data_IF_742465180976
#
_entry.id   IF_742465180976
#
_cell.length_a   1.000
_cell.length_b   1.000
_cell.length_c   1.000
_cell.angle_alpha   90.00
_cell.angle_beta   90.00
_cell.angle_gamma   90.00
#
_symmetry.space_group_name_H-M   'P 1'
#
loop_
_entity.id
_entity.type
_entity.pdbx_description
1 polymer ?
#
# COMPACT_ATOMS: atom_id res chain seq x y z
N UNK A 1 12.42 -2.79 17.88
CA UNK A 1 11.39 -2.13 18.01
C UNK A 1 10.53 -2.91 18.75
N UNK A 2 9.78 -2.00 19.92
CA UNK A 2 8.72 -2.44 20.57
C UNK A 2 7.54 -2.86 19.49
N UNK A 3 7.02 -4.48 19.96
CA UNK A 3 5.44 -4.46 18.95
C UNK A 3 4.83 -3.50 19.63
N UNK A 4 3.46 -2.90 18.41
CA UNK A 4 2.41 -2.09 18.35
C UNK A 4 0.97 -2.56 18.28
N UNK A 5 0.49 -2.29 19.50
CA UNK A 5 -1.17 -3.23 19.32
C UNK A 5 -2.12 -2.15 18.64
N UNK A 6 -3.11 -2.68 18.12
CA UNK A 6 -4.66 -1.68 17.53
C UNK A 6 -5.21 -1.99 18.50
N UNK A 7 -6.37 -1.26 19.17
CA UNK A 7 -7.32 -1.20 20.58
C UNK A 7 -7.83 -2.75 20.59
N UNK A 8 -8.42 -3.55 19.24
CA UNK A 8 -9.29 -4.60 19.29
C UNK A 8 -7.76 -6.06 19.63
N UNK A 9 -6.44 -5.51 19.37
CA UNK A 9 -5.40 -6.27 19.65
C UNK A 9 -5.18 -6.32 20.87
N UNK A 10 -5.19 -5.94 21.98
CA UNK A 10 -5.26 -6.15 23.77
C UNK A 10 -5.29 -7.23 24.05
N UNK A 11 -6.57 -8.33 23.75
CA UNK A 11 -5.81 -9.81 23.74
C UNK A 11 -4.61 -10.54 23.73
N UNK A 12 -4.02 -9.97 22.48
CA UNK A 12 -2.45 -10.34 22.02
C UNK A 12 -1.48 -10.12 22.69
N UNK A 13 -2.07 -8.24 23.29
CA UNK A 13 -1.09 -7.52 23.70
C UNK A 13 -0.47 -8.18 25.27
N UNK A 14 -1.50 -8.70 26.11
CA UNK A 14 -2.00 -9.02 27.64
C UNK A 14 -0.73 -10.79 27.20
N UNK A 15 -1.22 -11.20 26.62
CA UNK A 15 -0.30 -12.66 26.22
C UNK A 15 1.45 -12.44 25.57
N UNK A 16 1.23 -11.12 24.70
CA UNK A 16 3.01 -11.13 24.62
C UNK A 16 3.78 -10.55 25.96
N UNK A 17 3.05 -9.41 26.53
CA UNK A 17 3.93 -9.44 27.52
C UNK A 17 3.82 -10.44 28.45
N UNK A 18 2.97 -10.98 28.91
CA UNK A 18 2.83 -12.17 29.80
C UNK A 18 4.16 -13.73 29.20
N UNK A 19 4.50 -13.83 28.07
CA UNK A 19 5.63 -14.24 27.52
C UNK A 19 6.77 -13.84 27.48
N UNK A 20 6.97 -12.07 27.36
CA UNK A 20 8.24 -11.60 27.82
C UNK A 20 8.37 -11.86 29.18
N UNK A 21 7.45 -11.43 30.23
CA UNK A 21 7.47 -11.35 31.52
C UNK A 21 8.56 -13.21 31.62
N UNK A 22 8.20 -14.28 31.39
CA UNK A 22 8.24 -15.50 31.38
C UNK A 22 9.61 -15.89 30.63
N UNK A 23 10.08 -15.20 29.82
CA UNK A 23 11.11 -15.32 28.90
C UNK A 23 12.63 -15.04 29.92
N UNK A 24 11.98 -13.70 30.84
CA UNK A 24 12.70 -12.92 31.43
C UNK A 24 13.43 -13.52 32.77
N UNK A 25 12.27 -14.50 33.38
CA UNK A 25 12.58 -14.91 34.16
C UNK A 25 13.31 -16.40 34.27
N UNK A 26 13.22 -17.26 33.09
CA UNK A 26 14.20 -18.06 32.24
C UNK A 26 15.45 -17.83 32.11
N UNK A 27 15.44 -16.56 31.56
CA UNK A 27 17.34 -15.90 31.95
C UNK A 27 17.55 -15.79 32.95
N UNK A 28 17.08 -15.56 33.98
CA UNK A 28 17.67 -15.29 35.66
C UNK A 28 17.65 -16.40 36.43
N UNK A 29 16.36 -17.66 36.07
CA UNK A 29 16.71 -18.54 36.88
C UNK A 29 16.66 -19.92 36.44
N UNK A 30 17.09 -21.06 37.01
CA UNK A 30 17.20 -22.21 37.12
C UNK A 30 15.97 -22.92 36.33
N UNK A 31 14.96 -22.63 36.55
CA UNK A 31 13.79 -23.55 36.35
C UNK A 31 13.47 -22.72 35.31
N UNK A 32 13.39 -24.55 34.81
CA UNK A 32 12.09 -24.82 32.80
C UNK A 32 10.70 -24.17 33.00
N UNK A 33 10.66 -23.37 32.21
CA UNK A 33 9.64 -22.78 32.05
C UNK A 33 8.81 -22.75 30.39
N UNK A 34 10.06 -23.47 29.66
CA UNK A 34 9.64 -23.82 28.06
C UNK A 34 8.57 -24.25 27.92
N UNK A 35 8.31 -25.32 28.63
CA UNK A 35 6.57 -25.64 28.25
C UNK A 35 5.18 -24.41 28.29
N UNK A 36 5.75 -23.63 29.28
CA UNK A 36 4.20 -22.57 29.51
C UNK A 36 4.90 -21.41 28.38
N UNK A 37 6.22 -21.55 28.23
CA UNK A 37 6.22 -20.64 26.88
C UNK A 37 5.90 -20.81 25.89
N UNK A 38 5.92 -22.06 25.71
CA UNK A 38 5.24 -22.92 24.18
C UNK A 38 3.62 -22.47 24.23
N UNK A 39 3.01 -22.90 25.01
CA UNK A 39 1.64 -22.82 25.52
C UNK A 39 0.87 -21.38 25.52
N UNK A 40 1.67 -20.60 25.48
CA UNK A 40 1.60 -19.30 25.40
C UNK A 40 1.40 -18.73 24.00
N UNK A 41 2.69 -19.01 23.33
CA UNK A 41 2.53 -18.48 22.23
C UNK A 41 1.92 -19.42 21.17
N UNK A 42 1.19 -21.01 21.40
CA UNK A 42 0.30 -21.31 20.67
C UNK A 42 -0.93 -20.67 20.65
N UNK A 43 -1.32 -20.26 22.42
CA UNK A 43 -2.46 -19.46 22.45
C UNK A 43 -2.47 -18.18 22.01
N UNK A 44 -1.83 -17.73 21.80
CA UNK A 44 -1.14 -16.49 21.37
C UNK A 44 -1.63 -16.26 19.40
N UNK A 45 -1.15 -17.56 19.00
CA UNK A 45 -1.22 -17.79 17.24
C UNK A 45 -2.87 -17.94 17.13
N UNK A 46 -3.69 -19.03 18.07
CA UNK A 46 -5.13 -19.29 17.98
C UNK A 46 -5.74 -17.91 17.99
N UNK A 47 -5.61 -17.26 19.18
CA UNK A 47 -6.11 -15.68 19.50
C UNK A 47 -5.97 -14.76 18.12
N UNK A 48 -5.03 -15.06 17.36
CA UNK A 48 -4.73 -13.98 16.34
C UNK A 48 -5.31 -14.33 15.33
N UNK A 49 -5.52 -15.34 15.09
CA UNK A 49 -6.12 -16.40 13.70
C UNK A 49 -7.60 -16.39 14.21
N UNK A 50 -8.15 -15.74 15.00
CA UNK A 50 -9.27 -15.95 15.32
C UNK A 50 -9.75 -14.26 15.51
N UNK A 51 -8.96 -13.57 15.31
CA UNK A 51 -9.10 -11.88 15.74
C UNK A 51 -8.75 -11.57 13.94
N UNK A 52 -8.01 -12.14 13.27
CA UNK A 52 -7.87 -11.43 12.18
C UNK A 52 -8.68 -12.01 10.99
N UNK A 53 -9.23 -13.63 11.53
CA UNK A 53 -10.40 -14.01 10.67
C UNK A 53 -11.98 -13.27 10.51
N UNK A 54 -12.11 -12.45 11.50
CA UNK A 54 -13.14 -11.48 11.49
C UNK A 54 -13.31 -10.16 11.74
N UNK A 55 -12.09 -9.72 10.79
CA UNK A 55 -12.07 -8.14 10.99
C UNK A 55 -13.22 -7.28 10.03
N UNK A 56 -13.71 -6.23 10.73
CA UNK A 56 -14.19 -5.11 10.43
C UNK A 56 -13.64 -4.24 9.23
N UNK A 57 -14.30 -3.92 8.18
CA UNK A 57 -13.75 -3.28 7.59
C UNK A 57 -13.39 -1.93 7.98
N UNK A 58 -13.71 -1.48 8.77
CA UNK A 58 -12.97 -0.06 9.92
C UNK A 58 -11.98 -0.83 10.59
N UNK A 59 -11.84 -1.87 11.19
CA UNK A 59 -10.96 -2.80 11.55
C UNK A 59 -9.28 -2.84 10.82
N UNK A 60 -9.75 -3.17 9.29
CA UNK A 60 -8.72 -3.39 8.21
C UNK A 60 -8.39 -1.92 7.97
N UNK A 61 -9.00 -0.96 7.88
CA UNK A 61 -9.04 0.47 7.87
C UNK A 61 -7.66 0.82 8.88
N UNK A 62 -8.12 0.21 10.41
CA UNK A 62 -6.51 0.70 11.43
C UNK A 62 -5.75 0.35 10.93
N UNK A 63 -5.92 -1.55 10.69
CA UNK A 63 -4.39 -2.44 10.05
C UNK A 63 -3.56 -1.25 9.02
N UNK A 64 -4.43 -1.06 8.30
CA UNK A 64 -3.92 -0.17 6.75
C UNK A 64 -2.80 0.79 6.77
N UNK A 65 -3.46 1.54 8.10
CA UNK A 65 -2.61 2.41 8.46
C UNK A 65 -1.47 2.44 9.96
N UNK A 66 -1.37 0.96 10.17
CA UNK A 66 -0.44 0.99 11.40
C UNK A 66 1.04 1.22 11.07
N UNK A 67 1.90 1.61 12.19
CA UNK A 67 2.35 2.70 12.40
C UNK A 67 4.25 1.78 11.84
N UNK A 68 3.64 0.40 12.21
CA UNK A 68 4.47 -0.42 11.86
C UNK A 68 4.46 -0.96 10.58
N UNK A 69 3.74 -0.57 9.43
CA UNK A 69 3.27 -1.47 8.37
C UNK A 69 4.69 -1.26 7.18
N UNK A 70 5.31 -2.11 6.77
CA UNK A 70 6.46 -1.72 5.37
C UNK A 70 6.16 -0.25 4.57
N UNK A 71 6.64 0.76 4.25
CA UNK A 71 6.51 1.39 3.64
C UNK A 71 7.14 1.22 2.12
N UNK A 72 6.96 2.52 1.44
CA UNK A 72 7.88 2.77 0.12
C UNK A 72 9.51 1.84 -0.16
N UNK A 73 10.18 2.63 0.42
CA UNK A 73 11.36 2.18 0.95
C UNK A 73 11.94 0.54 1.34
N UNK A 74 11.40 0.66 1.98
CA UNK A 74 10.86 -1.12 3.20
C UNK A 74 10.93 -2.32 2.20
N UNK A 75 10.29 -1.63 0.68
CA UNK A 75 9.75 -2.53 -0.24
C UNK A 75 11.16 -2.39 -1.22
N UNK A 76 11.58 -1.34 -1.64
CA UNK A 76 12.93 -1.26 -2.11
C UNK A 76 13.64 -1.79 -1.59
N UNK A 77 14.31 -1.40 -0.32
CA UNK A 77 15.06 -2.13 -0.02
C UNK A 77 15.07 -3.93 -0.24
N UNK A 78 14.14 -4.11 0.40
CA UNK A 78 14.16 -5.84 0.45
C UNK A 78 13.71 -6.97 -1.26
N UNK A 79 13.39 -5.71 -1.85
CA UNK A 79 12.85 -6.36 -3.57
C UNK A 79 13.87 -6.07 -4.67
N UNK A 80 14.71 -5.10 -4.48
CA UNK A 80 15.41 -4.49 -5.55
C UNK A 80 16.78 -4.54 -5.03
N UNK A 81 18.28 -4.50 -6.22
CA UNK A 81 19.04 -4.13 -5.83
C UNK A 81 19.00 -2.45 -6.44
N UNK A 82 20.76 -1.76 -6.24
CA UNK A 82 21.02 -0.79 -7.14
C UNK A 82 19.93 0.39 -7.21
N UNK A 83 18.96 0.30 -6.56
CA UNK A 83 18.36 1.98 -6.40
C UNK A 83 19.36 2.84 -6.02
N UNK A 84 18.54 3.93 -7.48
CA UNK A 84 19.26 5.01 -7.77
C UNK A 84 17.72 6.15 -7.66
N UNK A 85 17.65 6.94 -6.59
CA UNK A 85 16.54 7.69 -6.34
C UNK A 85 16.59 9.28 -7.00
N UNK A 86 15.56 9.39 -8.23
CA UNK A 86 15.27 10.44 -8.59
C UNK A 86 14.73 12.19 -8.38
N UNK A 87 15.28 12.87 -7.87
CA UNK A 87 14.84 13.34 -7.48
C UNK A 87 14.09 14.69 -8.54
N UNK A 88 13.09 15.57 -7.94
CA UNK A 88 12.47 16.37 -8.56
C UNK A 88 11.49 16.41 -9.74
N UNK A 89 10.31 17.67 -9.98
CA UNK A 89 9.71 17.43 -11.26
C UNK A 89 9.88 18.07 -12.61
N UNK A 90 11.49 18.95 -12.39
CA UNK A 90 11.99 20.04 -13.24
C UNK A 90 11.13 20.67 -14.21
N UNK A 91 10.21 21.50 -13.19
CA UNK A 91 9.33 22.20 -13.27
C UNK A 91 9.02 22.97 -11.55
N UNK A 92 9.20 22.82 -10.96
CA UNK A 92 8.97 23.96 -9.34
C UNK A 92 9.91 23.01 -8.29
N UNK A 93 9.55 21.95 -7.89
CA UNK A 93 10.61 21.48 -6.60
C UNK A 93 10.38 19.65 -7.15
N UNK A 94 10.92 18.97 -5.90
CA UNK A 94 11.21 18.02 -5.34
C UNK A 94 9.61 17.85 -3.91
N UNK A 95 9.26 16.76 -3.50
CA UNK A 95 8.38 16.26 -3.43
C UNK A 95 8.63 15.02 -2.40
N UNK A 96 8.61 15.02 -0.96
CA UNK A 96 9.44 13.94 -0.29
C UNK A 96 8.44 12.79 -0.19
N UNK A 97 7.19 13.05 -0.29
CA UNK A 97 5.98 12.38 -0.13
C UNK A 97 5.66 10.85 -1.19
N UNK A 98 6.53 11.31 -2.71
CA UNK A 98 6.71 10.24 -3.67
C UNK A 98 8.33 10.25 -3.63
N UNK A 99 8.58 8.80 -3.38
CA UNK A 99 10.04 8.47 -3.89
C UNK A 99 9.59 7.86 -5.37
N UNK A 100 11.00 7.84 -6.00
CA UNK A 100 11.31 7.10 -7.78
C UNK A 100 12.42 7.16 -7.95
N UNK A 101 12.50 6.06 -8.65
CA UNK A 101 14.00 5.74 -9.20
C UNK A 101 14.13 4.66 -10.13
N UNK A 102 15.13 4.52 -10.58
CA UNK A 102 15.84 2.97 -11.14
C UNK A 102 16.10 2.07 -10.24
N UNK A 103 16.15 0.89 -10.14
CA UNK A 103 16.65 -0.34 -9.65
C UNK A 103 16.71 -1.06 -10.27
N UNK A 104 17.27 -2.38 -9.63
CA UNK A 104 17.08 -3.82 -10.17
C UNK A 104 16.04 -4.35 -9.15
N UNK A 105 14.70 -5.14 -10.40
CA UNK A 105 13.80 -5.92 -9.81
C UNK A 105 14.64 -7.80 -10.39
N UNK A 106 14.69 -8.17 -9.55
CA UNK A 106 15.52 -9.46 -9.51
C UNK A 106 16.27 -9.92 -10.78
N UNK A 107 17.30 -9.05 -10.67
CA UNK A 107 18.45 -8.41 -11.68
C UNK A 107 18.03 -8.14 -13.27
N UNK A 108 16.88 -7.57 -13.08
CA UNK A 108 15.64 -6.97 -14.18
C UNK A 108 15.93 -4.98 -13.38
N UNK A 109 16.23 -4.35 -15.25
CA UNK A 109 16.63 -3.44 -14.90
C UNK A 109 14.62 -2.77 -14.51
N UNK A 110 14.01 -1.83 -13.94
CA UNK A 110 12.78 -1.16 -13.64
C UNK A 110 12.92 -0.07 -12.84
N UNK A 111 11.67 0.81 -13.33
CA UNK A 111 11.47 2.22 -12.72
C UNK A 111 10.43 1.60 -11.55
N UNK A 112 10.95 2.20 -10.21
CA UNK A 112 9.65 1.93 -8.85
C UNK A 112 9.70 3.44 -8.63
N UNK A 113 8.37 3.52 -8.25
CA UNK A 113 7.27 4.39 -7.95
C UNK A 113 6.94 4.53 -6.16
N UNK A 114 6.77 4.98 -5.24
CA UNK A 114 5.56 5.00 -4.28
C UNK A 114 5.47 6.34 -3.58
N UNK A 115 4.23 6.24 -2.74
CA UNK A 115 4.39 6.84 -1.18
C UNK A 115 5.17 6.70 -0.74
N UNK A 116 5.79 7.68 0.39
CA UNK A 116 6.57 7.41 1.46
C UNK A 116 6.01 8.61 2.59
N UNK A 117 5.68 7.27 4.09
CA UNK A 117 5.08 7.92 5.01
C UNK A 117 6.30 8.33 5.63
N UNK A 118 6.11 8.83 6.71
CA UNK A 118 7.48 8.70 7.90
C UNK A 118 7.41 8.46 9.13
N UNK A 119 8.50 7.53 9.69
CA UNK A 119 7.84 6.73 11.05
C UNK A 119 8.29 7.64 12.19
N UNK A 120 8.65 8.90 12.13
CA UNK A 120 9.28 9.50 13.23
C UNK A 120 8.11 10.76 13.16
N UNK A 121 8.08 12.00 13.94
CA UNK A 121 7.32 13.27 13.64
C UNK A 121 8.09 14.36 12.33
N UNK A 122 9.45 13.80 12.47
CA UNK A 122 10.48 14.76 11.68
C UNK A 122 10.05 14.28 10.09
N UNK A 123 10.46 12.89 9.67
CA UNK A 123 9.87 12.09 8.75
C UNK A 123 8.39 12.20 8.58
N UNK A 124 7.49 12.17 9.00
CA UNK A 124 5.82 12.56 8.80
C UNK A 124 6.10 14.32 8.42
N UNK A 125 6.26 15.11 8.83
CA UNK A 125 6.55 16.34 8.47
C UNK A 125 7.28 16.44 6.94
N UNK A 126 8.26 15.70 6.69
CA UNK A 126 9.25 15.79 5.66
C UNK A 126 8.40 15.39 4.59
N UNK A 127 7.73 14.27 4.63
CA UNK A 127 7.07 13.61 3.65
C UNK A 127 5.59 14.04 3.77
N UNK A 128 5.33 15.24 4.52
CA UNK A 128 3.78 15.32 4.21
C UNK A 128 2.65 14.53 4.52
N UNK A 129 2.96 13.61 5.51
CA UNK A 129 2.41 12.90 6.00
C UNK A 129 1.77 11.87 4.78
N UNK A 130 2.62 11.67 4.12
CA UNK A 130 2.51 10.86 3.20
C UNK A 130 1.45 11.26 1.96
N UNK A 131 1.03 12.72 1.98
CA UNK A 131 -0.15 13.37 0.82
C UNK A 131 1.03 14.06 0.08
N UNK A 132 1.31 13.96 -1.43
CA UNK A 132 1.87 14.45 -2.46
C UNK A 132 0.71 15.70 -2.62
N UNK A 133 2.39 16.78 -2.99
CA UNK A 133 1.81 17.77 -3.85
C UNK A 133 1.73 17.65 -5.14
N UNK A 134 2.11 18.93 -6.17
CA UNK A 134 1.84 18.41 -7.71
C UNK A 134 3.01 17.65 -7.96
N UNK A 135 4.21 18.75 -7.41
CA UNK A 135 5.74 18.12 -7.78
C UNK A 135 5.78 16.45 -7.45
N UNK A 136 5.37 16.01 -6.71
CA UNK A 136 5.22 14.68 -6.49
C UNK A 136 5.12 13.64 -7.82
N UNK A 137 3.26 14.53 -8.00
CA UNK A 137 2.83 13.21 -9.04
C UNK A 137 3.44 13.89 -10.48
N UNK A 138 4.13 14.91 -10.75
CA UNK A 138 5.03 15.31 -12.05
C UNK A 138 6.42 14.73 -11.76
N UNK A 139 6.99 14.52 -10.61
CA UNK A 139 8.09 13.76 -10.84
C UNK A 139 7.68 11.99 -10.96
N UNK A 140 6.59 11.66 -10.83
CA UNK A 140 5.99 10.30 -10.67
C UNK A 140 6.04 10.09 -12.58
N UNK A 141 5.24 11.31 -13.41
CA UNK A 141 5.31 10.97 -14.35
C UNK A 141 6.24 11.43 -15.53
N UNK A 142 7.35 12.22 -14.75
CA UNK A 142 8.88 12.27 -15.30
C UNK A 142 9.64 10.93 -15.59
N UNK A 143 9.56 9.82 -14.39
CA UNK A 143 9.84 8.74 -14.20
C UNK A 143 8.90 7.62 -15.28
N UNK A 144 7.78 8.34 -15.40
CA UNK A 144 7.00 7.23 -16.03
C UNK A 144 7.31 6.98 -17.37
N UNK A 145 7.26 8.40 -17.73
CA UNK A 145 8.36 8.66 -19.29
C UNK A 145 9.97 8.63 -19.63
N UNK A 146 10.42 8.15 -18.40
CA UNK A 146 12.06 7.75 -18.51
C UNK A 146 11.72 6.41 -18.64
N UNK A 147 10.87 5.64 -17.97
CA UNK A 147 10.47 4.23 -18.65
C UNK A 147 10.12 4.05 -19.60
N UNK A 148 9.10 4.63 -20.19
CA UNK A 148 8.72 4.31 -21.67
C UNK A 148 9.80 4.83 -22.74
N UNK A 149 10.56 5.52 -22.59
CA UNK A 149 11.76 5.96 -23.33
C UNK A 149 12.85 4.71 -23.43
N UNK A 150 13.18 4.07 -21.98
CA UNK A 150 14.32 2.91 -22.11
C UNK A 150 13.65 1.61 -22.01
N UNK A 151 12.33 1.34 -22.30
CA UNK A 151 11.34 0.32 -22.02
C UNK A 151 11.52 -0.62 -20.91
N UNK A 152 11.93 -0.29 -19.69
CA UNK A 152 11.58 -0.46 -18.42
C UNK A 152 10.09 -0.20 -17.65
N UNK A 153 9.79 -1.70 -17.00
CA UNK A 153 8.63 -1.73 -16.75
C UNK A 153 8.82 -0.90 -15.37
N UNK A 154 7.70 -0.74 -15.25
CA UNK A 154 6.68 0.70 -13.73
C UNK A 154 6.43 -0.63 -12.73
N UNK A 155 7.02 -0.58 -11.54
CA UNK A 155 6.40 -0.94 -10.24
C UNK A 155 6.14 0.32 -9.45
N UNK A 156 4.80 0.18 -9.18
CA UNK A 156 4.41 1.53 -8.13
C UNK A 156 3.98 0.59 -6.62
N UNK A 157 4.12 1.39 -5.87
CA UNK A 157 3.85 1.24 -4.20
C UNK A 157 2.72 2.20 -4.00
N UNK A 158 1.75 2.17 -3.38
CA UNK A 158 0.40 2.93 -3.04
C UNK A 158 0.61 2.68 -1.60
N UNK A 159 0.48 4.06 -1.16
CA UNK A 159 0.04 4.43 0.75
C UNK A 159 -0.27 5.84 1.00
N UNK A 160 -1.06 6.16 0.67
CA UNK A 160 -1.48 7.97 1.01
C UNK A 160 -2.69 7.86 1.17
N UNK A 161 -2.86 8.35 2.18
CA UNK A 161 -4.44 8.97 2.62
C UNK A 161 -4.78 9.81 1.76
N UNK A 162 -4.08 10.33 0.68
CA UNK A 162 -4.73 11.34 -0.63
C UNK A 162 -3.61 11.97 -0.91
N UNK A 163 -4.13 13.13 -1.73
CA UNK A 163 -3.19 13.99 -2.42
C UNK A 163 -3.58 15.46 -1.24
N UNK A 164 -2.75 15.99 -0.84
CA UNK A 164 -2.35 17.27 -0.02
C UNK A 164 -3.45 18.20 -0.72
N UNK A 165 -4.42 18.85 0.38
CA UNK A 165 -5.40 19.70 -0.46
C UNK A 165 -4.62 20.99 0.33
N UNK A 166 -3.95 21.34 0.33
CA UNK A 166 -3.49 22.80 0.96
C UNK A 166 -3.63 24.16 -0.50
N UNK A 167 -3.87 25.11 0.10
CA UNK A 167 -3.32 26.13 -1.16
C UNK A 167 -2.54 26.19 -2.28
N UNK A 168 -1.17 25.71 -1.47
CA UNK A 168 -0.12 25.64 -2.44
C UNK A 168 -0.14 24.44 -3.76
N UNK A 169 -0.94 23.40 -3.33
CA UNK A 169 -1.45 22.80 -4.24
C UNK A 169 -1.87 23.01 -5.11
N UNK A 170 -3.30 23.76 -4.75
CA UNK A 170 -4.29 24.30 -5.63
C UNK A 170 -3.32 25.27 -6.41
N UNK A 171 -2.78 26.33 -6.25
CA UNK A 171 -1.88 26.79 -6.91
C UNK A 171 -1.04 26.92 -8.06
N UNK A 172 -0.64 25.51 -8.06
CA UNK A 172 0.66 24.83 -8.80
C UNK A 172 -0.36 23.24 -9.52
N UNK A 173 -1.50 23.29 -9.45
CA UNK A 173 -2.09 22.66 -9.99
C UNK A 173 -2.48 21.07 -9.88
N UNK A 174 -2.64 20.80 -8.57
CA UNK A 174 -2.88 19.71 -8.07
C UNK A 174 -3.69 18.75 -8.88
N UNK A 175 -5.52 19.20 -9.09
CA UNK A 175 -6.14 17.94 -10.13
C UNK A 175 -5.26 17.45 -11.50
N UNK A 176 -5.04 19.13 -12.04
CA UNK A 176 -4.33 18.62 -13.58
C UNK A 176 -2.89 17.65 -13.59
N UNK A 177 -2.21 17.62 -12.61
CA UNK A 177 -0.54 16.93 -12.11
C UNK A 177 -1.37 15.44 -11.76
N UNK A 178 -2.05 15.28 -11.05
CA UNK A 178 -3.20 13.78 -10.82
C UNK A 178 -3.69 12.91 -12.24
N UNK A 179 -4.80 14.02 -13.14
CA UNK A 179 -5.59 13.86 -14.00
C UNK A 179 -4.30 13.40 -15.43
N UNK A 180 -3.34 14.35 -15.32
CA UNK A 180 -2.32 14.39 -16.66
C UNK A 180 -1.97 12.77 -16.45
N UNK A 181 -1.53 12.18 -14.88
CA UNK A 181 -0.77 11.05 -15.04
C UNK A 181 -1.69 10.02 -14.95
N UNK A 182 -3.29 9.88 -14.39
CA UNK A 182 -4.12 8.78 -14.69
C UNK A 182 -4.15 8.73 -16.80
N UNK A 183 -4.01 9.84 -17.28
CA UNK A 183 -3.86 10.26 -18.91
C UNK A 183 -2.72 9.08 -19.03
N UNK A 184 -1.84 9.60 -19.11
CA UNK A 184 -0.50 9.06 -19.33
C UNK A 184 -0.61 7.88 -19.14
N UNK A 185 -0.87 7.42 -17.53
CA UNK A 185 -0.78 5.58 -17.46
C UNK A 185 -1.46 4.83 -18.45
N UNK A 186 -2.80 5.37 -19.10
CA UNK A 186 -3.47 4.60 -19.73
C UNK A 186 -2.85 4.02 -21.21
N UNK A 187 -1.94 4.81 -21.54
CA UNK A 187 -1.36 5.01 -22.72
C UNK A 187 0.13 4.56 -23.05
N UNK A 188 0.73 4.40 -21.45
CA UNK A 188 2.27 4.25 -21.56
C UNK A 188 2.70 3.40 -22.05
N UNK A 189 3.61 3.23 -22.96
CA UNK A 189 4.55 1.76 -23.05
C UNK A 189 5.19 1.00 -23.41
N UNK A 190 4.78 0.70 -21.97
CA UNK A 190 5.65 -0.28 -20.99
C UNK A 190 4.98 -0.72 -19.51
N UNK A 191 4.76 -2.48 -19.46
CA UNK A 191 4.16 -2.84 -18.35
C UNK A 191 4.25 -1.64 -16.75
N UNK A 192 3.05 -1.74 -16.29
CA UNK A 192 2.86 -0.86 -15.34
C UNK A 192 2.24 -1.98 -14.27
N UNK A 193 3.19 -2.55 -13.07
CA UNK A 193 2.20 -3.17 -11.86
C UNK A 193 2.08 -2.39 -11.11
N UNK A 194 0.80 -2.36 -10.14
CA UNK A 194 0.85 -1.14 -9.38
C UNK A 194 0.30 -2.27 -7.64
N UNK A 195 0.86 -1.86 -6.68
CA UNK A 195 0.60 -2.53 -5.70
C UNK A 195 -0.31 -1.51 -3.91
N UNK A 196 -1.31 -1.65 -3.87
CA UNK A 196 -1.25 -0.60 -2.46
C UNK A 196 -0.94 -1.47 -1.32
N UNK A 197 -0.06 -0.78 -0.57
CA UNK A 197 0.42 -1.83 0.51
C UNK A 197 -0.10 -1.63 2.28
N UNK A 198 -0.90 -0.27 1.97
CA UNK A 198 -1.52 0.35 2.86
C UNK A 198 -2.68 1.21 2.53
N UNK A 199 -2.60 2.86 2.35
CA UNK A 199 -3.86 3.32 2.09
C UNK A 199 -3.69 3.75 1.02
N UNK A 200 -5.15 3.48 0.06
CA UNK A 200 -5.05 4.26 -1.10
C UNK A 200 -6.11 4.92 -1.44
N UNK A 201 -5.43 6.22 -0.90
CA UNK A 201 -6.96 7.09 -0.59
C UNK A 201 -7.09 7.99 -2.05
N UNK A 202 -7.81 8.20 -2.62
CA UNK A 202 -8.86 9.17 -3.63
C UNK A 202 -7.56 9.11 -5.04
N UNK A 203 -7.68 10.46 -5.39
CA UNK A 203 -6.99 11.02 -6.74
C UNK A 203 -5.46 10.45 -6.87
N UNK A 204 -5.18 10.75 -5.41
CA UNK A 204 -3.61 10.92 -4.93
C UNK A 204 -3.10 9.35 -4.93
N UNK A 205 -4.14 7.73 -5.02
CA UNK A 205 -3.32 6.56 -5.09
C UNK A 205 -3.83 6.97 -6.74
N UNK A 206 -4.86 7.29 -6.95
CA UNK A 206 -5.29 6.83 -8.60
C UNK A 206 -3.87 7.38 -9.44
N UNK A 207 -3.36 8.30 -8.96
CA UNK A 207 -2.25 9.07 -9.92
C UNK A 207 -1.00 8.48 -9.90
N UNK A 208 -0.85 7.06 -8.96
CA UNK A 208 0.03 6.16 -9.31
C UNK A 208 -0.32 4.35 -9.78
N UNK A 209 -1.72 4.38 -9.52
CA UNK A 209 -2.40 3.12 -9.60
C UNK A 209 -3.15 2.68 -10.67
N UNK A 210 -3.35 3.47 -12.03
CA UNK A 210 -3.30 3.13 -13.26
C UNK A 210 -2.45 2.26 -13.79
N UNK A 211 -2.53 0.58 -14.24
CA UNK A 211 -1.73 -0.14 -14.70
C UNK A 211 -2.14 -1.26 -15.10
N UNK A 212 -1.43 -2.30 -16.15
CA UNK A 212 -1.65 -3.44 -16.50
C UNK A 212 -2.21 -4.84 -15.35
N UNK A 213 -1.50 -4.56 -13.97
CA UNK A 213 -2.18 -5.65 -12.32
C UNK A 213 -1.82 -3.94 -12.08
N UNK A 214 -3.41 -4.29 -11.12
CA UNK A 214 -3.77 -3.76 -9.65
C UNK A 214 -3.77 -5.01 -8.31
N UNK A 215 -2.96 -4.72 -7.41
CA UNK A 215 -2.88 -5.74 -6.50
C UNK A 215 -2.95 -5.02 -5.37
N UNK A 216 -3.62 -5.46 -4.32
CA UNK A 216 -3.93 -5.00 -2.57
C UNK A 216 -2.98 -6.27 -1.93
N UNK A 217 -2.28 -5.66 -0.62
CA UNK A 217 -1.93 -6.54 0.32
C UNK A 217 -3.44 -6.73 1.07
N UNK A 218 -3.64 -7.86 1.91
CA UNK A 218 -4.67 -8.20 2.40
C UNK A 218 -5.34 -7.21 3.55
N UNK A 219 -4.83 -7.01 3.82
CA UNK A 219 -5.12 -5.61 5.44
C UNK A 219 -5.06 -4.26 4.35
N UNK A 220 -5.25 -3.82 3.53
CA UNK A 220 -4.67 -2.13 2.89
C UNK A 220 -6.37 -2.20 2.27
N UNK A 221 -6.13 -1.00 2.01
CA UNK A 221 -7.65 -0.33 1.90
C UNK A 221 -7.52 0.70 0.46
N UNK A 222 -8.37 0.75 -0.35
CA UNK A 222 -8.72 1.47 -1.43
C UNK A 222 -9.91 2.07 -1.71
N UNK A 223 -9.86 3.36 -1.72
CA UNK A 223 -11.45 4.46 -1.73
C UNK A 223 -11.04 5.12 -2.02
N UNK A 224 -12.33 6.04 -2.70
CA UNK A 224 -12.28 7.53 -3.20
C UNK A 224 -12.21 8.49 -1.91
N UNK A 225 -12.40 8.04 -0.72
CA UNK A 225 -12.58 8.77 0.24
C UNK A 225 -12.27 7.81 1.78
N UNK A 226 -11.38 8.85 2.77
CA UNK A 226 -11.30 8.31 3.99
C UNK A 226 -12.84 7.90 4.97
N UNK A 227 -13.00 6.63 5.64
CA UNK A 227 -14.33 6.55 6.30
C UNK A 227 -14.52 7.66 7.10
N UNK A 228 -13.72 8.11 7.72
CA UNK A 228 -13.94 9.60 8.74
C UNK A 228 -14.80 10.70 7.50
N UNK A 229 -13.90 10.80 6.68
CA UNK A 229 -14.04 11.91 5.58
C UNK A 229 -15.53 11.76 5.05
N UNK A 230 -16.45 10.77 4.47
CA UNK A 230 -17.57 10.18 4.60
C UNK A 230 -18.53 10.11 5.37
N UNK A 231 -18.01 9.63 6.47
CA UNK A 231 -19.14 9.73 7.51
C UNK A 231 -19.62 11.48 8.02
N UNK A 232 -18.17 12.20 8.07
CA UNK A 232 -18.35 13.81 7.99
C UNK A 232 -19.18 14.38 7.32
N UNK A 233 -19.45 14.00 5.72
CA UNK A 233 -20.15 14.99 4.66
C UNK A 233 -21.67 14.29 4.55
N UNK A 234 -21.25 12.72 4.90
CA UNK A 234 -23.11 12.29 4.40
C UNK A 234 -24.04 12.11 6.34
N UNK A 235 -23.05 11.84 7.26
CA UNK A 235 -23.66 12.17 8.67
C UNK A 235 -23.38 12.87 9.61
N UNK A 236 -22.58 13.72 9.06
CA UNK A 236 -22.07 15.17 9.54
C UNK A 236 -21.67 14.88 11.01
N UNK A 237 -21.14 13.66 11.06
CA UNK A 237 -20.25 13.15 12.53
C UNK A 237 -19.07 12.11 11.98
N UNK A 238 -18.04 12.29 12.63
CA UNK A 238 -16.79 11.30 12.37
C UNK A 238 -17.56 10.05 13.17
N UNK A 239 -18.06 9.89 14.28
CA UNK A 239 -18.66 8.92 14.97
C UNK A 239 -18.84 7.50 14.16
N UNK A 240 -19.50 8.16 12.49
CA UNK A 240 -19.97 6.96 11.76
C UNK A 240 -19.40 6.55 10.48
N UNK A 241 -17.84 6.71 10.99
CA UNK A 241 -16.65 6.00 10.46
C UNK A 241 -16.71 4.41 10.29
N UNK A 242 -16.79 3.72 10.77
CA UNK A 242 -17.28 2.59 10.97
C UNK A 242 -18.32 1.87 10.00
N UNK A 243 -20.01 2.48 9.95
CA UNK A 243 -20.63 2.28 8.89
C UNK A 243 -20.39 3.00 7.59
N UNK A 244 -19.52 3.95 7.36
CA UNK A 244 -18.91 4.26 6.23
C UNK A 244 -17.78 3.26 5.52
N UNK A 245 -17.38 2.57 6.18
CA UNK A 245 -16.46 2.19 6.07
C UNK A 245 -16.95 0.98 5.31
N UNK A 246 -18.27 0.09 6.08
CA UNK A 246 -18.82 -1.04 5.86
C UNK A 246 -19.57 -0.55 4.12
N UNK A 247 -19.81 0.31 3.87
CA UNK A 247 -20.60 0.72 3.43
C UNK A 247 -20.17 1.51 1.48
N UNK A 248 -18.43 1.78 2.02
CA UNK A 248 -17.64 1.87 0.84
C UNK A 248 -17.28 1.32 0.39
N UNK A 249 -17.45 -0.41 0.96
CA UNK A 249 -16.59 -1.65 0.65
C UNK A 249 -15.18 -1.35 -0.04
N UNK A 250 -14.20 -0.83 0.89
CA UNK A 250 -12.71 -0.61 0.44
C UNK A 250 -11.59 -1.64 1.07
N UNK A 251 -12.19 -2.92 1.21
CA UNK A 251 -11.45 -3.93 1.51
C UNK A 251 -10.89 -4.82 0.84
N UNK A 252 -9.47 -5.32 0.42
CA UNK A 252 -9.38 -5.94 -0.91
C UNK A 252 -9.70 -7.49 -1.28
N UNK A 253 -10.84 -8.37 -0.59
CA UNK A 253 -11.55 -9.21 -0.80
C UNK A 253 -12.94 -8.76 -1.62
N UNK A 254 -13.20 -7.21 -1.12
CA UNK A 254 -14.70 -6.49 -1.64
C UNK A 254 -14.45 -6.03 -3.01
N UNK A 255 -12.95 -5.31 -3.22
CA UNK A 255 -12.43 -4.76 -4.59
C UNK A 255 -12.21 -6.30 -5.40
N UNK A 256 -11.53 -6.74 -5.26
CA UNK A 256 -11.30 -7.98 -5.89
C UNK A 256 -12.67 -8.89 -6.51
N UNK A 257 -13.58 -8.98 -5.66
CA UNK A 257 -15.13 -9.34 -5.74
C UNK A 257 -15.82 -8.54 -7.02
N UNK A 258 -15.40 -7.17 -7.03
CA UNK A 258 -16.29 -6.36 -8.07
C UNK A 258 -15.28 -6.39 -9.13
N UNK A 259 -13.90 -7.10 -9.08
CA UNK A 259 -13.33 -6.52 -10.52
C UNK A 259 -12.74 -5.64 -10.57
N UNK A 260 -11.97 -4.82 -9.34
CA UNK A 260 -11.72 -3.55 -8.99
C UNK A 260 -9.72 -3.68 -9.41
N UNK A 261 -9.60 -4.87 -8.63
CA UNK A 261 -8.20 -5.49 -8.62
C UNK A 261 -8.00 -6.87 -9.42
N UNK A 262 -6.93 -6.74 -9.66
CA UNK A 262 -6.52 -8.19 -10.20
C UNK A 262 -6.14 -9.59 -9.04
N UNK A 263 -5.38 -9.29 -8.00
CA UNK A 263 -4.67 -9.83 -7.12
C UNK A 263 -4.72 -8.99 -5.63
N UNK A 264 -5.26 -10.12 -4.80
CA UNK A 264 -5.10 -9.72 -3.10
C UNK A 264 -4.07 -11.05 -2.71
N UNK A 265 -3.03 -10.08 -2.21
CA UNK A 265 -1.38 -10.81 -1.60
C UNK A 265 -1.88 -11.07 -0.18
N UNK A 266 -2.05 -12.26 0.25
CA UNK A 266 -2.28 -12.49 1.42
C UNK A 266 -0.91 -11.81 2.56
N UNK A 267 -1.27 -11.51 3.78
CA UNK A 267 -0.53 -10.57 5.04
C UNK A 267 0.30 -11.87 5.51
N UNK A 268 1.39 -11.91 6.61
CA UNK A 268 1.51 -12.55 7.71
C UNK A 268 0.44 -12.50 8.59
N UNK A 269 0.29 -13.35 9.65
CA UNK A 269 -0.90 -13.35 10.22
C UNK A 269 -0.06 -11.89 11.17
N UNK A 270 -1.45 -11.38 11.69
CA UNK A 270 -1.64 -9.75 12.36
C UNK A 270 -1.21 -9.20 11.77
N UNK A 271 -0.13 -9.09 10.38
CA UNK A 271 -0.46 -7.64 9.17
C UNK A 271 0.64 -7.90 8.94
N UNK A 272 0.95 -6.70 7.61
CA UNK A 272 2.47 -6.52 7.19
C UNK A 272 3.61 -6.32 7.80
N UNK A 273 3.45 -6.02 9.43
CA UNK A 273 4.21 -5.35 10.66
C UNK A 273 4.60 -6.62 10.93
N UNK A 274 4.14 -7.85 10.93
CA UNK A 274 4.19 -8.93 11.89
C UNK A 274 5.64 -10.10 11.52
N UNK A 275 6.06 -10.10 10.04
CA UNK A 275 6.83 -10.90 9.32
C UNK A 275 7.17 -9.77 7.81
N UNK A 276 8.36 -9.70 8.00
CA UNK A 276 8.69 -8.82 6.88
C UNK A 276 8.84 -9.33 5.80
N UNK A 277 10.05 -11.06 6.02
CA UNK A 277 10.46 -11.57 5.17
C UNK A 277 9.16 -12.58 4.22
N UNK A 278 8.31 -12.82 4.93
CA UNK A 278 7.42 -13.69 4.16
C UNK A 278 6.47 -12.70 3.87
N UNK A 279 5.91 -11.30 3.87
CA UNK A 279 5.80 -10.59 3.29
C UNK A 279 6.21 -10.43 1.84
N UNK A 280 7.64 -9.85 2.04
CA UNK A 280 8.36 -9.78 0.81
C UNK A 280 8.39 -10.83 -0.15
N UNK A 281 8.37 -12.05 0.37
CA UNK A 281 8.74 -13.07 -0.56
C UNK A 281 7.50 -13.53 -1.11
N UNK A 282 6.12 -13.36 -0.35
CA UNK A 282 4.93 -13.23 -1.28
C UNK A 282 4.49 -11.77 -2.36
N UNK A 283 5.25 -10.78 -1.98
CA UNK A 283 5.00 -9.68 -3.19
C UNK A 283 5.81 -10.15 -4.38
N UNK A 284 7.21 -10.24 -3.98
CA UNK A 284 7.89 -10.94 -4.60
C UNK A 284 7.74 -12.23 -6.00
N UNK A 285 6.77 -12.93 -5.77
CA UNK A 285 6.55 -13.98 -6.29
C UNK A 285 5.17 -13.38 -7.23
N UNK A 286 4.44 -12.52 -6.37
CA UNK A 286 2.90 -12.09 -7.08
C UNK A 286 3.56 -10.98 -8.25
N UNK A 287 4.83 -9.78 -8.03
CA UNK A 287 5.20 -9.27 -9.06
C UNK A 287 6.24 -10.22 -10.47
N UNK A 288 7.22 -10.89 -9.77
CA UNK A 288 7.83 -11.40 -10.64
C UNK A 288 6.66 -12.74 -11.72
N UNK A 289 5.45 -13.27 -11.63
CA UNK A 289 4.78 -13.73 -12.11
C UNK A 289 4.04 -12.33 -12.89
N UNK A 290 3.39 -11.67 -12.94
CA UNK A 290 2.63 -10.48 -13.84
C UNK A 290 3.90 -9.63 -14.55
N UNK A 291 5.14 -9.57 -14.11
CA UNK A 291 6.02 -8.67 -15.13
C UNK A 291 6.10 -9.64 -16.02
N UNK A 292 6.66 -11.25 -15.91
CA UNK A 292 6.87 -11.99 -17.08
C UNK A 292 5.65 -11.80 -17.44
N UNK A 293 4.64 -12.07 -17.63
CA UNK A 293 3.01 -12.39 -18.25
C UNK A 293 2.64 -11.24 -18.98
N UNK A 294 3.20 -10.01 -18.32
CA UNK A 294 3.14 -8.66 -19.30
C UNK A 294 4.43 -8.46 -20.23
N UNK A 295 5.33 -8.90 -20.20
CA UNK A 295 6.78 -8.60 -20.62
C UNK A 295 6.62 -9.56 -22.16
N UNK A 296 5.80 -10.99 -21.73
CA UNK A 296 5.72 -12.14 -22.69
C UNK A 296 4.49 -11.24 -23.80
N UNK A 297 3.76 -10.84 -23.68
CA UNK A 297 2.18 -9.80 -24.63
C UNK A 297 3.21 -8.58 -25.07
N UNK A 298 2.53 -8.55 -26.82
CA UNK A 298 2.75 -8.22 -27.66
C UNK A 298 2.38 -6.82 -26.72
N UNK A 299 3.29 -5.68 -27.42
CA UNK A 299 2.63 -4.19 -26.37
C UNK A 299 1.69 -3.69 -27.08
N UNK A 300 0.56 -4.05 -28.35
CA UNK A 300 -0.81 -3.78 -29.02
C UNK A 300 -1.79 -4.51 -27.44
N UNK A 301 -1.62 -6.03 -27.56
CA UNK A 301 -2.38 -6.14 -26.76
C UNK A 301 -2.08 -5.70 -25.36
N UNK A 302 -1.17 -5.80 -24.84
CA UNK A 302 -0.81 -5.23 -23.23
C UNK A 302 -1.67 -3.82 -23.20
N UNK A 303 -1.46 -3.38 -24.07
CA UNK A 303 -2.24 -1.27 -24.18
C UNK A 303 -3.81 -1.81 -24.00
N UNK A 304 -4.56 -2.59 -25.23
CA UNK A 304 -5.84 -3.18 -25.41
C UNK A 304 -6.21 -3.77 -24.24
N UNK A 305 -5.72 -4.32 -23.68
CA UNK A 305 -5.67 -5.33 -21.86
C UNK A 305 -5.57 -4.24 -21.28
N UNK A 306 -4.93 -3.29 -20.67
CA UNK A 306 -5.50 -2.19 -20.08
C UNK A 306 -6.37 -1.39 -19.98
N UNK A 307 -6.85 -1.08 -21.34
CA UNK A 307 -7.60 -0.40 -22.00
C UNK A 307 -8.84 -1.21 -21.65
N UNK A 308 -9.20 -2.21 -21.97
CA UNK A 308 -10.75 -2.91 -21.86
C UNK A 308 -10.80 -3.40 -20.24
N UNK A 309 -10.10 -3.44 -19.71
CA UNK A 309 -9.72 -3.50 -18.24
C UNK A 309 -10.64 -2.28 -17.42
N UNK A 310 -10.09 -1.07 -17.53
CA UNK A 310 -10.56 0.29 -17.31
C UNK A 310 -11.94 0.25 -17.55
N UNK A 311 -12.28 -0.14 -19.04
CA UNK A 311 -13.73 0.20 -19.52
C UNK A 311 -14.70 -0.69 -19.32
N UNK A 312 -14.46 -1.75 -18.63
CA UNK A 312 -14.90 -2.91 -17.64
C UNK A 312 -15.37 -2.14 -16.31
N UNK A 313 -14.86 -1.47 -16.07
CA UNK A 313 -15.28 -1.12 -14.40
C UNK A 313 -16.47 -0.50 -14.39
N UNK A 314 -17.54 -1.23 -13.22
CA UNK A 314 -18.92 -0.56 -12.89
C UNK A 314 -19.58 -1.20 -13.63
N UNK A 315 -19.92 -2.55 -12.71
CA UNK A 315 -21.08 -3.40 -13.21
C UNK A 315 -22.76 -2.84 -12.83
N UNK A 316 -23.62 -2.84 -13.50
CA UNK A 316 -24.87 -2.72 -13.60
C UNK A 316 -25.81 -3.38 -13.74
N UNK A 317 -27.07 -4.06 -13.35
CA UNK A 317 -28.20 -4.25 -13.84
C UNK A 317 -28.90 -3.59 -14.37
N UNK A 318 -29.41 -3.30 -15.91
CA UNK A 318 -30.56 -2.47 -15.88
C UNK A 318 -31.86 -3.30 -15.71
N UNK A 319 -32.97 -2.51 -14.63
CA UNK A 319 -33.98 -3.35 -14.38
C UNK A 319 -34.98 -2.87 -15.33
#
# INVERSE_FOLDING_TARGET
>A
MKPVFLDFEQPLAELTKKIEELRFVQGESAVDISDEIERLQKKSSELAKSIYAKLTPAQVSQVSRHPQRPYTLDYIAALCTDFQELHGDRHFADDHAIVGGLARFNGQSVVVIGHQKGRDTKEKIRRNFGMPRPEGYRKALRLMHLAEKFRLPVLTFVDTPGAYPGIGAEERNQSEAIGRNLYELTKLKTPVICTIIGEGGSGGALAIAVGDYVNMLQYSTYSVISPEGCASILWKTAEKAADAAAALGITADRLAKLGLIDKVIEEPLGGAHRNYEELMERVREVLSEQLRAAQDMPLSDLLDRRFGRIMAYGQFIEK
#
